data_IF_881872597574
#
_entry.id   IF_881872597574
#
_cell.length_a   1.000
_cell.length_b   1.000
_cell.length_c   1.000
_cell.angle_alpha   90.00
_cell.angle_beta   90.00
_cell.angle_gamma   90.00
#
_symmetry.space_group_name_H-M   'P 1'
#
loop_
_entity.id
_entity.type
_entity.pdbx_description
1 polymer ?
#
# COMPACT_ATOMS: atom_id res chain seq x y z
N UNK A 1 -2.11 -9.86 -17.06
CA UNK A 1 -0.89 -10.41 -16.54
C UNK A 1 -0.96 -10.02 -15.13
N UNK A 2 -0.24 -10.24 -14.21
CA UNK A 2 -0.78 -9.99 -12.89
C UNK A 2 0.44 -8.93 -12.09
N UNK A 3 0.07 -7.73 -11.41
CA UNK A 3 1.53 -6.83 -11.54
C UNK A 3 1.86 -7.43 -10.00
N UNK A 4 2.99 -8.11 -9.81
CA UNK A 4 3.40 -8.31 -9.03
C UNK A 4 4.29 -6.93 -7.80
N UNK A 5 4.17 -5.85 -8.82
CA UNK A 5 4.99 -4.74 -8.16
C UNK A 5 4.04 -4.30 -6.92
N UNK A 6 2.59 -4.84 -6.93
CA UNK A 6 1.62 -4.39 -5.76
C UNK A 6 2.22 -5.17 -4.12
N UNK A 7 2.82 -5.99 -4.40
CA UNK A 7 3.21 -6.92 -3.64
C UNK A 7 4.17 -5.62 -2.60
N UNK A 8 3.73 -5.60 -1.00
CA UNK A 8 3.98 -4.60 -0.18
C UNK A 8 5.06 -5.42 0.45
N UNK A 9 6.46 -5.13 0.67
CA UNK A 9 7.85 -5.45 1.34
C UNK A 9 7.20 -5.89 2.61
N UNK A 10 6.15 -5.08 2.95
CA UNK A 10 5.41 -5.11 4.70
C UNK A 10 4.24 -6.43 4.81
N UNK A 11 3.78 -6.55 3.56
CA UNK A 11 2.30 -7.37 3.28
C UNK A 11 1.39 -6.82 3.05
N UNK A 12 1.62 -5.27 2.98
CA UNK A 12 0.29 -4.20 2.38
C UNK A 12 -0.09 -4.86 0.90
N UNK A 13 -1.26 -4.49 0.62
CA UNK A 13 -1.45 -4.54 -0.77
C UNK A 13 -1.29 -3.33 -1.47
N UNK A 14 -0.71 -3.00 -2.05
CA UNK A 14 -0.32 -1.55 -2.95
C UNK A 14 -1.47 -1.54 -3.43
N UNK A 15 -1.60 -2.07 -3.99
CA UNK A 15 -3.54 -2.20 -5.18
C UNK A 15 -4.26 -1.16 -4.24
N UNK A 16 -4.48 -1.41 -2.84
CA UNK A 16 -5.31 -0.58 -1.79
C UNK A 16 -4.83 0.71 -1.12
N UNK A 17 -3.75 1.19 -1.74
CA UNK A 17 -2.96 2.01 -0.88
C UNK A 17 -3.70 3.52 -1.20
N UNK A 18 -3.94 4.41 -0.79
CA UNK A 18 -4.11 5.50 -0.84
C UNK A 18 -3.71 6.62 -2.07
N UNK A 19 -1.68 6.65 -1.78
CA UNK A 19 -1.11 7.42 -3.20
C UNK A 19 -1.45 6.56 -4.08
N UNK A 20 -1.13 5.27 -4.13
CA UNK A 20 -1.11 3.83 -5.75
C UNK A 20 -2.34 4.44 -5.98
N UNK A 21 -3.51 4.48 -5.64
CA UNK A 21 -5.14 4.75 -6.34
C UNK A 21 -5.07 6.03 -6.41
N UNK A 22 -4.64 6.92 -5.92
CA UNK A 22 -4.59 8.57 -6.28
C UNK A 22 -3.88 8.75 -7.37
N UNK A 23 -3.11 8.21 -7.78
CA UNK A 23 -1.86 8.34 -9.31
C UNK A 23 -2.47 7.58 -9.69
N UNK A 24 -2.87 6.80 -9.99
CA UNK A 24 -3.56 5.36 -11.01
C UNK A 24 -5.21 6.15 -11.83
N UNK A 25 -5.98 6.79 -10.55
CA UNK A 25 -7.46 6.53 -10.67
C UNK A 25 -7.64 8.16 -11.00
N UNK A 26 -7.37 8.65 -10.00
CA UNK A 26 -8.30 10.31 -9.86
C UNK A 26 -6.96 11.64 -9.57
N UNK A 27 -6.77 12.28 -10.11
CA UNK A 27 -6.13 13.57 -10.08
C UNK A 27 -6.90 15.05 -9.21
N UNK A 28 -8.29 14.32 -8.24
CA UNK A 28 -9.06 15.15 -7.45
C UNK A 28 -8.22 14.36 -6.00
N UNK A 29 -8.17 13.01 -6.16
CA UNK A 29 -7.38 12.37 -5.25
C UNK A 29 -5.77 12.46 -5.00
N UNK A 30 -4.99 12.79 -5.93
CA UNK A 30 -3.73 13.32 -5.83
C UNK A 30 -3.53 14.81 -5.79
N UNK A 31 -4.37 16.01 -5.63
CA UNK A 31 -5.11 17.29 -5.29
C UNK A 31 -4.76 16.86 -3.90
N UNK A 32 -5.93 16.05 -3.39
CA UNK A 32 -5.97 16.02 -2.13
C UNK A 32 -5.04 15.98 -1.05
N UNK A 33 -4.06 14.70 -1.76
CA UNK A 33 -3.00 14.09 -1.07
C UNK A 33 -2.18 15.15 -0.82
N UNK A 34 -1.72 16.25 -2.35
CA UNK A 34 -0.89 16.94 -2.36
C UNK A 34 -0.95 18.00 -1.54
N UNK A 35 -2.50 18.87 -0.86
CA UNK A 35 -2.82 19.49 -0.40
C UNK A 35 -2.59 18.96 0.75
N UNK A 36 -2.71 18.05 1.61
CA UNK A 36 -2.71 17.18 3.06
C UNK A 36 -1.27 16.72 3.35
N UNK A 37 -0.12 16.93 2.50
CA UNK A 37 1.37 16.66 2.20
C UNK A 37 2.22 17.62 2.08
N UNK A 38 1.76 19.01 1.64
CA UNK A 38 2.07 19.95 1.25
C UNK A 38 3.37 20.02 0.24
N UNK A 39 2.83 19.26 -0.97
CA UNK A 39 4.05 18.56 -1.71
C UNK A 39 2.64 18.84 -3.17
N UNK A 40 3.82 19.06 -4.52
CA UNK A 40 2.74 19.14 -6.17
C UNK A 40 1.84 17.66 -6.22
N UNK A 41 1.04 17.97 -6.79
CA UNK A 41 0.04 16.82 -7.08
C UNK A 41 1.26 15.72 -8.33
N UNK A 42 2.07 16.27 -9.11
CA UNK A 42 2.98 15.70 -9.47
C UNK A 42 4.18 14.90 -9.24
N UNK A 43 4.59 15.51 -7.92
CA UNK A 43 4.96 14.67 -7.12
C UNK A 43 4.09 13.41 -6.11
N UNK A 44 2.68 13.48 -6.31
CA UNK A 44 1.86 12.05 -6.01
C UNK A 44 1.60 11.08 -7.12
N UNK A 45 2.91 11.02 -7.15
CA UNK A 45 2.92 9.14 -7.86
C UNK A 45 3.46 7.50 -7.31
N UNK A 46 3.09 6.75 -7.83
CA UNK A 46 2.92 5.55 -7.32
C UNK A 46 3.32 3.94 -8.62
N UNK A 47 4.16 3.24 -8.31
CA UNK A 47 4.28 2.23 -9.36
C UNK A 47 4.40 0.97 -8.68
N UNK A 48 4.06 1.02 -6.80
CA UNK A 48 3.88 0.20 -6.48
C UNK A 48 5.02 -0.38 -5.36
N UNK A 49 5.19 -1.27 -4.51
CA UNK A 49 6.40 -1.24 -3.65
C UNK A 49 7.80 -2.01 -4.11
N UNK A 50 7.59 -2.55 -4.85
CA UNK A 50 8.61 -3.94 -5.29
C UNK A 50 9.15 -2.50 -6.48
N UNK A 51 8.85 -1.49 -7.00
CA UNK A 51 9.62 -0.98 -7.88
C UNK A 51 9.59 0.87 -7.29
N UNK A 52 9.49 0.59 -5.98
CA UNK A 52 9.12 2.04 -5.44
C UNK A 52 10.04 3.51 -6.14
N UNK A 53 10.33 4.44 -6.95
CA UNK A 53 11.04 5.34 -7.57
C UNK A 53 11.74 5.93 -6.21
N UNK A 54 13.00 5.56 -6.90
CA UNK A 54 14.10 6.21 -5.48
C UNK A 54 14.14 7.51 -5.72
N UNK A 55 13.68 8.49 -6.76
CA UNK A 55 13.75 9.72 -7.15
C UNK A 55 12.33 10.29 -7.34
N UNK A 56 12.14 11.17 -7.38
CA UNK A 56 10.87 12.52 -7.54
C UNK A 56 9.74 12.60 -6.54
N UNK A 57 10.47 12.72 -4.92
CA UNK A 57 10.06 12.66 -3.55
C UNK A 57 10.57 13.70 -2.88
N UNK A 58 10.08 15.38 -2.96
CA UNK A 58 11.05 16.21 -2.29
C UNK A 58 10.48 16.03 -0.99
N UNK A 59 9.60 15.41 -0.21
CA UNK A 59 8.65 16.02 1.04
C UNK A 59 9.11 15.03 2.12
N UNK A 60 8.81 14.99 3.21
CA UNK A 60 9.57 14.17 4.78
C UNK A 60 8.56 13.27 4.76
N UNK A 61 7.88 13.08 3.67
CA UNK A 61 6.80 12.10 4.07
C UNK A 61 7.13 10.04 4.07
N UNK A 62 6.44 9.87 5.07
CA UNK A 62 6.72 7.88 5.55
C UNK A 62 6.21 7.00 4.02
N UNK A 63 6.16 7.65 3.02
CA UNK A 63 6.37 6.93 1.93
C UNK A 63 6.83 6.75 0.57
N UNK A 64 6.71 5.79 -0.45
CA UNK A 64 7.73 5.89 -1.28
C UNK A 64 8.86 5.34 -1.38
N UNK A 65 9.83 6.43 -1.46
CA UNK A 65 11.44 6.46 -1.26
C UNK A 65 11.76 6.86 -0.08
N UNK A 66 10.90 7.16 1.18
CA UNK A 66 10.91 7.53 2.01
C UNK A 66 10.13 7.09 3.90
N UNK A 67 9.67 5.38 2.47
CA UNK A 67 8.96 4.45 3.73
C UNK A 67 10.08 4.05 4.45
N UNK A 68 10.07 4.25 5.97
CA UNK A 68 11.23 3.45 6.93
C UNK A 68 11.36 1.82 6.35
N UNK A 69 10.34 1.73 6.26
CA UNK A 69 10.21 -0.09 6.30
C UNK A 69 11.19 -0.24 4.58
N UNK A 70 11.01 0.34 3.63
CA UNK A 70 11.55 -0.06 2.70
C UNK A 70 12.79 0.52 3.01
N UNK A 71 13.15 1.45 3.38
CA UNK A 71 14.90 1.83 4.07
C UNK A 71 15.11 0.68 4.84
N UNK A 72 14.89 0.15 5.88
CA UNK A 72 14.86 -0.97 6.80
C UNK A 72 15.53 -1.83 6.18
N UNK A 73 14.46 -2.61 5.04
CA UNK A 73 14.71 -4.00 4.48
C UNK A 73 16.22 -3.39 3.31
N UNK A 74 16.10 -2.52 2.54
CA UNK A 74 17.06 -2.04 1.48
C UNK A 74 18.55 -2.19 2.46
N UNK A 75 18.43 -1.31 3.86
CA UNK A 75 19.72 -1.44 4.75
C UNK A 75 20.10 -2.96 5.15
N UNK A 76 19.09 -3.78 4.99
CA UNK A 76 19.19 -5.13 5.72
C UNK A 76 19.69 -5.93 4.30
N UNK A 77 19.33 -5.40 2.86
CA UNK A 77 19.47 -6.80 2.47
C UNK A 77 18.52 -7.99 1.65
N UNK A 78 17.25 -7.72 2.25
CA UNK A 78 15.80 -7.98 2.58
C UNK A 78 14.75 -7.49 1.93
N UNK A 79 14.08 -8.74 1.05
CA UNK A 79 13.16 -8.53 0.47
C UNK A 79 11.76 -7.91 1.07
N UNK A 80 11.45 -8.81 2.27
CA UNK A 80 10.10 -8.56 3.21
C UNK A 80 10.53 -8.42 4.21
N UNK A 81 9.67 -7.98 4.95
CA UNK A 81 9.46 -8.31 6.38
C UNK A 81 9.81 -9.47 7.48
N UNK A 82 8.76 -10.62 6.95
CA UNK A 82 9.06 -11.73 7.43
C UNK A 82 10.45 -12.49 7.37
N UNK A 83 11.47 -11.96 6.37
CA UNK A 83 12.64 -12.53 6.19
C UNK A 83 13.62 -12.14 7.54
N UNK A 84 13.17 -10.98 8.33
CA UNK A 84 13.97 -10.38 9.29
C UNK A 84 13.72 -11.70 10.43
N UNK A 85 15.61 -11.73 10.84
CA UNK A 85 15.37 -12.46 12.56
C UNK A 85 14.74 -11.99 13.61
N UNK A 86 14.43 -10.83 13.21
CA UNK A 86 13.55 -9.88 14.44
C UNK A 86 12.15 -9.43 13.98
N UNK A 87 11.66 -10.35 13.00
CA UNK A 87 10.19 -9.70 12.74
C UNK A 87 8.94 -10.02 13.68
N UNK A 88 9.42 -11.18 14.70
CA UNK A 88 8.41 -11.08 15.81
C UNK A 88 8.57 -9.93 16.50
N UNK A 89 9.09 -9.36 16.94
CA UNK A 89 8.83 -8.38 17.79
C UNK A 89 9.62 -6.66 16.85
N UNK A 90 9.41 -6.91 16.03
CA UNK A 90 9.77 -5.66 15.40
C UNK A 90 8.75 -4.52 15.51
N UNK A 91 8.93 -3.48 16.32
CA UNK A 91 8.25 -2.59 16.84
C UNK A 91 7.80 -1.51 15.58
N UNK A 92 8.31 -1.43 15.03
CA UNK A 92 8.37 -0.22 13.67
C UNK A 92 7.47 -1.38 12.48
N UNK A 93 7.68 -2.49 12.67
CA UNK A 93 6.37 -3.58 11.65
C UNK A 93 4.61 -3.27 12.11
N UNK A 94 5.05 -3.77 13.86
CA UNK A 94 3.93 -3.82 14.82
C UNK A 94 3.40 -2.30 14.96
N UNK A 95 3.93 -1.55 14.77
CA UNK A 95 2.95 0.05 14.68
C UNK A 95 2.27 0.60 13.08
N UNK A 96 3.06 -0.58 12.36
CA UNK A 96 2.70 -0.36 11.12
C UNK A 96 1.37 -1.31 10.91
N UNK A 97 1.24 -2.56 11.10
CA UNK A 97 0.58 -3.49 11.33
C UNK A 97 -0.96 -3.16 11.75
N UNK A 98 -0.80 -2.70 13.30
CA UNK A 98 -1.74 -2.81 14.18
C UNK A 98 -2.92 -0.90 13.50
N UNK A 99 -2.00 -0.09 13.04
CA UNK A 99 -2.61 1.00 11.70
C UNK A 99 -3.08 0.52 10.76
N UNK A 100 -2.98 -1.06 9.99
CA UNK A 100 -3.76 -1.44 9.00
C UNK A 100 -4.86 -1.88 9.27
N UNK A 101 -4.49 -2.75 10.21
CA UNK A 101 -5.32 -3.87 10.91
C UNK A 101 -6.76 -3.19 11.31
N UNK A 102 -6.89 -2.07 11.72
CA UNK A 102 -8.49 -1.40 11.88
C UNK A 102 -8.97 -1.58 10.83
N UNK A 103 -8.12 -1.29 9.34
CA UNK A 103 -9.10 -0.88 8.37
C UNK A 103 -9.57 -2.31 7.63
N UNK A 104 -9.14 -3.47 8.37
CA UNK A 104 -9.40 -5.00 7.77
C UNK A 104 -8.20 -5.59 7.50
N UNK A 105 -6.86 -4.95 6.92
CA UNK A 105 -5.34 -4.96 6.23
C UNK A 105 -4.99 -6.02 7.15
N UNK A 106 -4.82 -7.64 7.31
CA UNK A 106 -4.07 -8.09 7.73
C UNK A 106 -2.47 -8.57 7.19
N UNK A 107 -1.43 -7.70 8.28
CA UNK A 107 -0.36 -7.87 6.62
C UNK A 107 0.40 -9.19 7.94
N UNK A 108 0.39 -9.46 8.24
CA UNK A 108 1.29 -10.83 8.90
C UNK A 108 0.21 -12.06 8.47
N UNK A 109 -1.03 -12.07 8.38
CA UNK A 109 -1.86 -12.72 6.81
C UNK A 109 -0.97 -13.01 5.88
N UNK A 110 -0.90 -12.24 5.37
CA UNK A 110 -0.15 -11.39 3.99
C UNK A 110 0.87 -11.69 3.46
N UNK A 111 2.21 -11.70 4.66
CA UNK A 111 3.24 -11.93 4.26
C UNK A 111 3.63 -13.29 5.01
N UNK A 112 2.74 -14.28 5.44
CA UNK A 112 2.56 -15.72 5.64
C UNK A 112 1.85 -16.37 3.87
N UNK A 113 1.10 -15.76 3.67
CA UNK A 113 1.24 -15.78 2.19
C UNK A 113 2.01 -16.04 1.34
N UNK A 114 2.46 -14.95 0.98
CA UNK A 114 3.64 -14.27 0.40
C UNK A 114 4.72 -15.37 0.66
N UNK A 115 4.88 -15.51 1.97
CA UNK A 115 6.40 -16.30 2.25
C UNK A 115 5.87 -18.02 1.76
N UNK A 116 4.59 -18.69 1.71
CA UNK A 116 4.38 -19.61 1.40
C UNK A 116 4.34 -19.98 -0.14
N UNK A 117 4.63 -18.70 -1.27
CA UNK A 117 5.05 -19.10 -2.27
C UNK A 117 3.48 -18.41 -3.35
N UNK A 118 2.27 -18.16 -2.18
CA UNK A 118 1.13 -17.67 -2.73
C UNK A 118 0.46 -16.36 -3.19
N UNK A 119 1.54 -15.69 -3.51
CA UNK A 119 1.82 -14.14 -3.77
C UNK A 119 0.61 -13.84 -4.54
N UNK A 120 0.86 -14.46 -5.68
CA UNK A 120 -0.12 -14.52 -7.24
C UNK A 120 -1.57 -14.71 -6.70
N UNK A 121 -1.98 -15.52 -6.25
CA UNK A 121 -3.14 -16.23 -5.58
C UNK A 121 -3.51 -14.93 -4.35
N UNK A 122 -3.02 -14.19 -3.28
CA UNK A 122 -2.83 -13.35 -2.51
C UNK A 122 -3.29 -12.10 -3.52
N UNK A 123 -2.75 -11.93 -4.59
CA UNK A 123 -2.85 -10.43 -5.01
C UNK A 123 -4.08 -10.87 -5.33
N UNK A 124 -4.74 -11.71 -6.05
CA UNK A 124 -6.28 -11.76 -6.70
C UNK A 124 -7.62 -11.82 -5.99
N UNK A 125 -7.10 -11.94 -4.69
CA UNK A 125 -7.71 -12.09 -3.42
C UNK A 125 -7.88 -10.86 -2.94
N UNK A 126 -6.88 -9.90 -2.15
CA UNK A 126 -6.95 -8.60 -2.23
C UNK A 126 -7.46 -7.88 -2.96
N UNK A 127 -6.91 -7.83 -4.52
CA UNK A 127 -7.45 -6.70 -5.91
C UNK A 127 -9.25 -6.86 -5.68
N UNK A 128 -9.50 -8.23 -5.49
CA UNK A 128 -11.21 -8.38 -5.74
C UNK A 128 -11.53 -8.09 -4.55
N UNK A 129 -11.34 -8.22 -3.15
CA UNK A 129 -11.42 -6.97 -1.38
C UNK A 129 -11.35 -6.02 -1.47
N UNK A 130 -10.89 -5.08 -2.07
CA UNK A 130 -10.88 -3.87 -2.42
C UNK A 130 -11.59 -3.28 -3.91
N UNK A 131 -12.27 -3.85 -4.01
CA UNK A 131 -13.18 -3.18 -5.41
C UNK A 131 -14.48 -2.75 -5.07
N UNK A 132 -15.11 -1.68 -5.27
CA UNK A 132 -16.29 -1.09 -4.86
C UNK A 132 -17.60 -2.05 -4.97
N UNK A 133 -18.80 -2.42 -4.40
CA UNK A 133 -19.43 -3.25 -4.50
C UNK A 133 -20.59 -2.93 -5.26
N UNK A 134 -20.24 -1.48 -5.88
CA UNK A 134 -21.68 -1.01 -6.36
C UNK A 134 -20.83 -0.85 -8.04
N UNK A 135 -19.81 -0.41 -8.18
CA UNK A 135 -19.14 0.38 -9.59
C UNK A 135 -18.16 -0.70 -9.86
N UNK A 136 -17.83 -2.09 -9.11
CA UNK A 136 -16.40 -2.42 -9.15
C UNK A 136 -15.38 -2.25 -9.51
N UNK A 137 -15.25 -1.00 -9.48
CA UNK A 137 -13.49 -0.14 -9.45
C UNK A 137 -12.72 -0.58 -8.53
N UNK A 138 -11.38 -0.79 -8.07
CA UNK A 138 -10.80 -0.32 -7.35
C UNK A 138 -10.72 0.83 -6.58
N UNK A 139 -10.38 0.68 -5.07
CA UNK A 139 -10.75 1.83 -3.99
C UNK A 139 -9.62 1.45 -3.40
N UNK A 140 -9.14 2.59 -2.49
CA UNK A 140 -8.48 2.87 -1.34
C UNK A 140 -9.14 2.04 0.21
N UNK A 141 -8.31 1.57 0.53
CA UNK A 141 -8.68 0.88 1.90
C UNK A 141 -9.46 2.28 3.01
N UNK A 142 -8.54 3.38 2.74
CA UNK A 142 -8.94 4.09 4.19
C UNK A 142 -10.41 5.07 3.31
N UNK A 143 -10.73 4.94 2.45
CA UNK A 143 -12.03 5.59 1.93
C UNK A 143 -13.50 5.56 2.41
N UNK A 144 -14.47 5.70 2.57
CA UNK A 144 -15.67 5.88 2.98
C UNK A 144 -16.32 5.76 2.15
N UNK A 145 -16.38 6.37 0.99
CA UNK A 145 -16.92 6.49 -0.12
C UNK A 145 -16.27 6.56 -1.86
N UNK A 146 -16.99 5.77 -2.54
CA UNK A 146 -16.03 5.64 -3.64
C UNK A 146 -16.04 6.52 -4.21
N UNK A 147 -14.98 6.78 -4.82
CA UNK A 147 -14.46 8.18 -5.19
C UNK A 147 -14.68 8.33 -6.99
N UNK A 148 -15.39 6.31 -7.53
CA UNK A 148 -15.68 6.79 -8.65
C UNK A 148 -17.25 7.06 -9.00
N UNK A 149 -18.24 6.72 -7.74
CA UNK A 149 -19.37 6.42 -8.18
C UNK A 149 -20.37 7.17 -7.19
N UNK A 150 -19.45 7.16 -5.63
CA UNK A 150 -19.80 8.36 -4.46
C UNK A 150 -20.59 7.12 -3.39
N UNK A 151 -20.87 5.75 -4.16
CA UNK A 151 -21.53 4.92 -3.12
C UNK A 151 -21.07 4.70 -1.87
N UNK A 152 -21.56 4.89 -0.50
CA UNK A 152 -20.79 4.57 0.69
C UNK A 152 -20.28 3.05 0.66
N UNK A 153 -19.15 3.34 1.39
CA UNK A 153 -17.87 1.99 1.39
C UNK A 153 -18.30 1.47 2.75
N UNK A 154 -18.44 0.18 2.94
CA UNK A 154 -19.27 -0.40 4.41
C UNK A 154 -17.96 -0.29 4.93
N UNK A 155 -17.81 0.14 6.16
CA UNK A 155 -16.94 -0.08 7.23
C UNK A 155 -16.57 -1.25 7.94
#
# INVERSE_FOLDING_TARGET
MINKNLIGRCGLYCGACSIYRAYKDSSKLRETLARKYGCSPDEVRCEGCQVVLREGWGGEENWGRNCKIVQCLDAKGLNFCHECNNYGECERFNEFFNAHLQYGENLRENLNKIKAGRAEEWLKEEDKKWRCPNCNKSISMYLEECHWCGAKLSS
#
